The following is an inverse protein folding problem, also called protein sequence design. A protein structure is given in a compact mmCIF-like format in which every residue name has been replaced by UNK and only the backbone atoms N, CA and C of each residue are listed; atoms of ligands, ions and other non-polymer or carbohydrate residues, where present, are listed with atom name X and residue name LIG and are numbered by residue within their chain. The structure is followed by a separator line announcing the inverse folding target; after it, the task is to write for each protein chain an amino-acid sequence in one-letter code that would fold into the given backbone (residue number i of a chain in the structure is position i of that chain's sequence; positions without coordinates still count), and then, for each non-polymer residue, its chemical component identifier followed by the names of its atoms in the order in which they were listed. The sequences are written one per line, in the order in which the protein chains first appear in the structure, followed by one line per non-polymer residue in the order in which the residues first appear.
data_IF_086824533486
#
_entry.id   IF_086824533486
#
_cell.length_a   1.000
_cell.length_b   1.000
_cell.length_c   1.000
_cell.angle_alpha   90.00
_cell.angle_beta   90.00
_cell.angle_gamma   90.00
#
_symmetry.space_group_name_H-M   'P 1'
#
loop_
_entity.id
_entity.type
_entity.pdbx_description
1 polymer ?
#
# COMPACT_ATOMS: atom_id res chain seq x y z
N UNK A 1 20.83 -13.87 13.87
CA UNK A 1 19.21 -13.40 13.68
C UNK A 1 18.27 -13.52 15.06
N UNK A 2 17.34 -12.37 15.40
CA UNK A 2 16.98 -12.11 16.16
C UNK A 2 15.27 -12.95 15.25
N UNK A 3 14.25 -13.34 16.17
CA UNK A 3 13.35 -14.02 15.70
C UNK A 3 12.24 -12.85 15.25
N UNK A 4 12.38 -11.43 15.99
CA UNK A 4 11.62 -10.61 14.99
C UNK A 4 12.19 -10.25 13.76
N UNK A 5 13.76 -9.92 13.78
CA UNK A 5 14.58 -10.04 12.33
C UNK A 5 13.90 -10.68 11.20
N UNK A 6 13.62 -11.98 11.77
CA UNK A 6 13.18 -12.99 10.90
C UNK A 6 11.84 -12.26 10.42
N UNK A 7 11.07 -12.12 11.21
CA UNK A 7 9.32 -11.57 11.05
C UNK A 7 9.41 -10.72 10.31
N UNK A 8 10.11 -9.39 10.20
CA UNK A 8 10.26 -8.57 9.60
C UNK A 8 10.84 -8.80 7.84
N UNK A 9 11.63 -9.71 7.88
CA UNK A 9 12.57 -9.95 6.72
C UNK A 9 10.95 -11.24 5.96
N UNK A 10 10.38 -11.48 6.64
CA UNK A 10 9.15 -11.46 6.15
C UNK A 10 7.84 -11.50 5.61
N UNK A 11 7.57 -10.18 6.55
CA UNK A 11 7.06 -9.13 6.14
C UNK A 11 7.12 -8.20 4.51
N UNK A 12 8.31 -7.96 4.91
CA UNK A 12 9.41 -7.25 3.86
C UNK A 12 8.92 -8.42 2.75
N UNK A 13 9.43 -9.62 2.34
CA UNK A 13 8.84 -10.52 1.26
C UNK A 13 7.64 -10.90 1.01
N UNK A 14 6.88 -10.82 1.94
CA UNK A 14 5.09 -10.62 1.26
C UNK A 14 4.92 -8.81 0.96
N UNK A 15 5.51 -8.10 1.40
CA UNK A 15 5.12 -6.61 0.30
C UNK A 15 5.85 -7.08 -1.07
N UNK A 16 6.89 -7.08 -1.45
CA UNK A 16 7.42 -7.55 -2.35
C UNK A 16 6.48 -8.58 -3.28
N UNK A 17 6.12 -9.27 -2.92
CA UNK A 17 5.52 -10.44 -3.65
C UNK A 17 3.79 -10.09 -3.95
N UNK A 18 3.70 -8.88 -3.16
CA UNK A 18 2.15 -8.55 -3.53
C UNK A 18 2.53 -7.26 -4.84
N UNK A 19 3.17 -6.78 -5.05
CA UNK A 19 4.08 -6.23 -6.40
C UNK A 19 3.78 -7.61 -7.52
N UNK A 20 4.51 -8.53 -7.50
CA UNK A 20 4.38 -9.93 -8.38
C UNK A 20 2.77 -9.86 -8.66
N UNK A 21 1.88 -10.76 -7.45
CA UNK A 21 0.62 -10.95 -7.86
C UNK A 21 -0.43 -10.12 -7.86
N UNK A 22 -0.12 -8.19 -7.55
CA UNK A 22 -1.44 -7.31 -7.84
C UNK A 22 -0.69 -7.13 -9.64
N UNK A 23 0.68 -7.30 -9.88
CA UNK A 23 0.44 -7.09 -11.41
C UNK A 23 0.64 -8.00 -12.16
N UNK A 24 0.21 -9.51 -11.94
CA UNK A 24 -0.22 -10.39 -12.42
C UNK A 24 -1.83 -10.51 -12.64
N UNK A 25 -2.96 -9.88 -11.40
CA UNK A 25 -3.84 -9.94 -11.28
C UNK A 25 -4.79 -9.17 -12.86
N UNK A 26 -3.86 -7.92 -12.54
CA UNK A 26 -4.14 -7.09 -13.26
C UNK A 26 -4.10 -7.10 -14.83
N UNK A 27 -2.70 -7.51 -14.97
CA UNK A 27 -2.51 -8.34 -16.40
C UNK A 27 -2.94 -9.16 -16.81
N UNK A 28 -3.17 -10.07 -16.46
CA UNK A 28 -4.33 -10.62 -16.88
C UNK A 28 -5.92 -10.44 -16.66
N UNK A 29 -6.30 -9.68 -17.00
CA UNK A 29 -7.93 -9.21 -17.05
C UNK A 29 -7.68 -9.28 -18.76
N UNK A 30 -8.34 -10.11 -19.72
CA UNK A 30 -9.19 -10.47 -20.79
C UNK A 30 -9.50 -9.98 -21.05
N UNK A 31 -10.90 -9.37 -20.73
CA UNK A 31 -12.04 -8.80 -20.91
C UNK A 31 -11.89 -7.17 -20.27
N UNK A 32 -12.05 -6.46 -21.07
CA UNK A 32 -12.31 -5.22 -21.08
C UNK A 32 -13.19 -4.06 -20.57
N UNK A 33 -14.10 -5.16 -20.40
CA UNK A 33 -15.90 -4.96 -19.66
C UNK A 33 -15.36 -4.63 -18.37
N UNK A 34 -14.45 -5.60 -17.74
CA UNK A 34 -14.13 -5.70 -16.54
C UNK A 34 -13.72 -4.64 -15.45
N UNK A 35 -12.61 -4.11 -16.49
CA UNK A 35 -11.58 -3.13 -15.78
C UNK A 35 -13.22 -1.62 -15.76
N UNK A 36 -14.06 -1.62 -16.12
CA UNK A 36 -15.54 -0.46 -16.42
C UNK A 36 -16.23 -1.01 -14.78
N UNK A 37 -15.87 -2.58 -13.98
CA UNK A 37 -17.04 -2.96 -13.25
C UNK A 37 -17.07 -2.04 -11.68
N UNK A 38 -17.69 -2.01 -10.81
CA UNK A 38 -17.83 -1.69 -9.70
C UNK A 38 -17.59 -2.51 -8.51
N UNK A 39 -17.10 -2.26 -7.50
CA UNK A 39 -17.27 -3.16 -6.67
C UNK A 39 -19.26 -3.23 -5.77
N UNK A 40 -20.13 -3.24 -6.59
CA UNK A 40 -21.09 -3.26 -6.19
C UNK A 40 -21.77 -1.94 -6.63
N UNK A 41 -22.75 -1.28 -6.44
CA UNK A 41 -23.60 -0.16 -6.42
C UNK A 41 -22.70 1.25 -6.59
N UNK A 42 -22.45 1.72 -5.89
CA UNK A 42 -20.83 3.26 -5.62
C UNK A 42 -20.08 2.91 -5.42
N UNK A 43 -19.34 1.52 -4.88
CA UNK A 43 -18.18 0.95 -4.83
C UNK A 43 -16.89 1.14 -5.66
N UNK A 44 -15.75 1.01 -5.25
CA UNK A 44 -14.94 1.83 -6.29
C UNK A 44 -14.58 0.93 -7.38
N UNK A 45 -14.35 1.32 -8.69
CA UNK A 45 -13.33 0.75 -10.04
C UNK A 45 -12.24 0.04 -9.63
N UNK A 46 -11.71 -0.95 -10.22
CA UNK A 46 -10.02 -1.23 -10.32
C UNK A 46 -9.31 0.14 -10.33
N UNK A 47 -9.65 0.92 -11.08
CA UNK A 47 -8.46 2.36 -11.22
C UNK A 47 -8.59 3.07 -9.79
N UNK A 48 -9.98 3.32 -9.42
CA UNK A 48 -10.26 3.82 -8.14
C UNK A 48 -9.37 2.91 -7.07
N UNK A 49 -9.37 1.92 -7.02
CA UNK A 49 -9.31 1.05 -5.79
C UNK A 49 -7.24 1.06 -6.27
N UNK A 50 -6.47 0.97 -7.40
CA UNK A 50 -5.10 0.65 -7.88
C UNK A 50 -4.86 2.40 -7.46
N UNK A 51 -5.69 3.33 -7.48
CA UNK A 51 -5.48 5.00 -6.79
C UNK A 51 -4.93 5.33 -5.73
N UNK A 52 -6.09 4.38 -4.93
CA UNK A 52 -6.05 4.58 -3.25
C UNK A 52 -4.61 4.13 -3.08
N UNK A 53 -4.23 2.83 -3.76
CA UNK A 53 -2.99 2.17 -3.49
C UNK A 53 -2.01 3.04 -3.81
N UNK A 54 -1.84 3.84 -4.63
CA UNK A 54 -1.40 5.16 -4.72
C UNK A 54 -1.09 5.89 -3.97
N UNK A 55 -1.99 6.77 -3.59
CA UNK A 55 -2.09 7.39 -2.11
C UNK A 55 -1.38 7.06 -0.92
N UNK A 56 -1.58 5.72 -0.65
CA UNK A 56 -1.35 5.03 0.43
C UNK A 56 0.47 4.61 0.34
N UNK A 57 1.03 4.44 -0.46
CA UNK A 57 2.36 4.29 -0.63
C UNK A 57 2.94 5.69 -0.26
N UNK A 58 2.45 6.81 -0.59
CA UNK A 58 3.09 7.90 -0.43
C UNK A 58 2.91 7.96 1.12
N UNK A 59 1.99 8.38 1.79
CA UNK A 59 1.48 8.15 3.08
C UNK A 59 2.26 7.78 3.63
N UNK A 60 2.32 5.57 4.01
CA UNK A 60 2.85 4.65 4.44
C UNK A 60 4.57 4.90 4.36
N UNK A 61 5.50 5.19 2.89
CA UNK A 61 6.76 5.83 2.95
C UNK A 61 6.58 7.07 3.50
N UNK A 62 6.27 7.95 3.56
CA UNK A 62 6.24 9.09 4.63
C UNK A 62 6.21 8.87 5.79
N UNK A 63 5.42 8.21 6.39
CA UNK A 63 5.49 7.80 8.06
C UNK A 63 6.32 6.75 8.34
N UNK A 64 7.11 6.10 7.92
CA UNK A 64 7.70 5.12 7.89
C UNK A 64 9.56 5.38 7.75
N UNK A 65 9.67 6.53 7.14
CA UNK A 65 10.82 7.52 6.87
C UNK A 65 11.07 8.84 8.00
N UNK A 66 9.46 8.95 8.33
CA UNK A 66 9.47 10.07 9.94
C UNK A 66 9.74 9.42 11.10
N UNK A 67 9.54 8.06 11.09
CA UNK A 67 9.86 7.00 12.14
C UNK A 67 10.97 6.25 12.18
N UNK A 68 11.54 5.98 10.90
CA UNK A 68 12.70 5.17 10.83
C UNK A 68 14.28 6.50 10.81
N UNK A 69 13.28 7.63 10.34
CA UNK A 69 15.05 8.52 10.06
C UNK A 69 15.03 9.69 10.46
N UNK A 70 14.16 9.82 11.51
CA UNK A 70 13.78 11.24 11.98
C UNK A 70 13.49 12.51 10.71
N UNK A 71 12.67 11.71 10.08
CA UNK A 71 12.16 13.06 8.64
C UNK A 71 11.51 13.82 9.16
N UNK A 72 10.87 14.76 8.37
CA UNK A 72 9.64 15.65 8.76
C UNK A 72 8.70 14.40 8.85
N UNK A 73 7.75 15.81 9.84
CA UNK A 73 6.19 14.99 10.10
C UNK A 73 5.42 14.66 8.60
N UNK A 74 5.13 13.25 8.80
CA UNK A 74 4.12 12.72 7.57
C UNK A 74 2.85 14.39 7.10
N UNK A 75 2.63 14.10 5.56
CA UNK A 75 1.31 14.51 5.60
C UNK A 75 0.27 13.88 6.08
N UNK A 76 -0.65 14.58 6.61
CA UNK A 76 -1.76 14.46 7.55
C UNK A 76 -2.64 13.96 6.12
N UNK A 77 -3.39 12.86 6.35
CA UNK A 77 -4.50 12.23 5.14
C UNK A 77 -5.74 13.45 5.85
N UNK A 78 -5.68 14.60 4.93
CA UNK A 78 -7.31 15.37 4.69
C UNK A 78 -8.32 15.25 4.56
N UNK A 79 -8.13 14.06 4.23
CA UNK A 79 -9.60 13.45 3.61
C UNK A 79 -9.79 12.08 3.69
N UNK A 80 -11.05 11.88 3.73
CA UNK A 80 -11.19 10.11 3.95
C UNK A 80 -10.75 9.66 2.65
N UNK A 81 -10.54 8.38 2.77
CA UNK A 81 -9.78 7.55 1.33
C UNK A 81 -11.14 7.76 0.29
N UNK A 82 -12.53 7.63 1.07
CA UNK A 82 -13.32 7.54 -0.21
C UNK A 82 -13.43 9.05 -0.97
N UNK A 83 -13.10 10.22 -0.20
CA UNK A 83 -13.67 11.58 -0.71
C UNK A 83 -11.68 11.81 -1.51
N UNK A 84 -10.76 11.57 -1.53
CA UNK A 84 -9.53 11.17 -2.27
C UNK A 84 -9.98 10.75 -3.59
N UNK A 85 -9.94 9.53 -3.05
CA UNK A 85 -10.69 8.38 -4.62
C UNK A 85 -11.23 9.32 -5.76
N UNK A 86 -12.66 9.90 -5.07
CA UNK A 86 -12.98 11.12 -6.17
C UNK A 86 -12.42 11.64 -6.36
N UNK A 87 -11.70 12.81 -5.58
CA UNK A 87 -11.10 14.29 -5.57
C UNK A 87 -9.86 13.80 -6.73
N UNK A 88 -9.41 12.71 -7.18
CA UNK A 88 -8.27 12.36 -7.94
C UNK A 88 -8.39 11.98 -8.99
N UNK A 89 -10.02 11.83 -9.30
CA UNK A 89 -10.28 11.41 -10.47
C UNK A 89 -10.11 9.78 -11.04
N UNK A 90 -10.00 9.01 -10.18
CA UNK A 90 -9.01 7.70 -10.49
C UNK A 90 -10.06 7.12 -11.37
N UNK A 91 -11.59 7.29 -11.69
CA UNK A 91 -12.20 6.60 -12.14
C UNK A 91 -12.04 6.54 -13.48
N UNK A 92 -11.10 7.82 -14.21
CA UNK A 92 -11.11 8.52 -15.67
C UNK A 92 -9.98 7.69 -15.52
N UNK A 93 -8.91 7.24 -15.06
CA UNK A 93 -7.35 7.28 -15.15
C UNK A 93 -7.60 5.42 -15.97
N UNK A 94 -6.13 5.61 -16.58
CA UNK A 94 -6.05 3.92 -17.20
C UNK A 94 -5.16 2.93 -16.04
N UNK A 95 -5.84 2.04 -15.56
CA UNK A 95 -5.67 1.04 -14.69
C UNK A 95 -3.88 0.47 -14.81
N UNK A 96 -3.21 0.35 -16.30
CA UNK A 96 -2.07 0.14 -16.23
C UNK A 96 -0.66 1.24 -15.85
N UNK A 97 -1.47 2.46 -16.08
CA UNK A 97 -1.02 3.85 -15.95
C UNK A 97 -0.85 3.56 -14.32
N UNK A 98 -2.01 3.74 -13.35
CA UNK A 98 -2.14 3.78 -12.58
C UNK A 98 -1.04 2.83 -11.54
N UNK A 99 -1.37 0.99 -11.94
CA UNK A 99 -0.42 -0.03 -11.75
C UNK A 99 1.11 0.36 -11.66
N UNK A 100 1.62 1.07 -12.91
CA UNK A 100 2.89 1.53 -12.86
C UNK A 100 3.08 2.44 -12.06
N UNK A 101 2.51 3.57 -12.00
CA UNK A 101 2.98 4.65 -10.72
C UNK A 101 3.23 3.77 -9.54
N UNK A 102 2.09 3.12 -9.15
CA UNK A 102 2.10 2.24 -7.60
C UNK A 102 3.58 1.16 -7.71
N UNK A 103 3.60 0.39 -8.43
CA UNK A 103 5.07 -0.48 -8.69
C UNK A 103 6.20 0.79 -8.47
N UNK A 104 6.25 2.25 -8.99
CA UNK A 104 7.36 2.87 -8.84
C UNK A 104 7.67 3.15 -7.15
N UNK A 105 6.29 3.66 -6.67
CA UNK A 105 6.13 4.44 -5.14
C UNK A 105 6.57 2.62 -4.32
N UNK A 106 5.91 2.12 -4.60
CA UNK A 106 6.57 0.74 -3.80
C UNK A 106 7.71 0.22 -3.82
N UNK A 107 8.12 0.74 -5.46
CA UNK A 107 9.88 0.29 -5.22
C UNK A 107 10.46 0.99 -4.56
N UNK A 108 10.63 2.77 -4.02
CA UNK A 108 10.82 3.65 -3.30
C UNK A 108 10.96 2.87 -1.80
N UNK A 109 9.11 2.48 -1.66
CA UNK A 109 9.12 2.25 -0.49
C UNK A 109 9.63 1.09 0.17
N UNK A 110 10.01 -0.23 -0.82
CA UNK A 110 11.29 -1.19 -0.53
C UNK A 110 12.28 -0.93 -0.24
N UNK A 111 12.81 -0.70 -1.23
CA UNK A 111 14.36 0.22 -0.86
C UNK A 111 14.52 0.88 0.26
N UNK A 112 13.64 1.51 1.01
CA UNK A 112 14.07 2.46 1.91
C UNK A 112 13.40 1.08 2.94
N UNK A 113 12.90 0.55 3.12
CA UNK A 113 13.36 -0.68 4.35
C UNK A 113 13.82 -1.81 4.32
N UNK A 114 14.73 -2.17 3.30
CA UNK A 114 15.96 -2.98 2.97
C UNK A 114 17.00 -2.12 3.43
N UNK A 115 17.03 -0.47 3.30
CA UNK A 115 18.19 -0.37 4.07
C UNK A 115 18.06 -0.39 5.33
N UNK A 116 17.18 -0.23 5.91
CA UNK A 116 17.21 -0.58 7.64
C UNK A 116 17.65 -1.35 8.13
N UNK A 117 18.55 -1.77 9.22
CA UNK A 117 19.01 -2.70 10.12
C UNK A 117 17.61 -3.37 10.50
N UNK A 118 17.43 -4.70 9.81
CA UNK A 118 16.75 -5.39 10.78
C UNK A 118 16.52 -6.06 12.09
N UNK A 119 17.95 -6.23 12.50
CA UNK A 119 18.07 -6.34 13.66
C UNK A 119 18.41 -5.58 14.89
N UNK A 120 17.90 -4.05 14.65
CA UNK A 120 18.24 -2.81 15.73
C UNK A 120 16.58 -2.92 16.05
N UNK A 121 16.13 -3.22 17.19
CA UNK A 121 14.88 -3.94 17.49
C UNK A 121 14.30 -2.13 18.47
N UNK A 122 15.26 -1.34 18.82
CA UNK A 122 14.93 0.09 19.17
C UNK A 122 14.62 1.05 18.00
N UNK A 123 15.25 0.56 16.99
CA UNK A 123 14.74 1.28 15.30
C UNK A 123 13.18 1.08 15.06
N UNK A 124 13.42 -0.06 15.02
CA UNK A 124 11.78 -0.93 14.49
C UNK A 124 10.73 -0.57 15.74
N UNK A 125 11.07 -0.30 16.90
CA UNK A 125 10.37 -0.02 17.81
C UNK A 125 10.19 1.46 18.03
N UNK A 126 10.46 2.46 17.23
CA UNK A 126 10.62 3.56 17.49
C UNK A 126 8.88 3.85 16.51
N UNK A 127 7.81 4.99 17.23
CA UNK A 127 6.72 4.91 17.27
C UNK A 127 5.85 6.45 17.08
N UNK A 128 5.03 6.93 16.39
CA UNK A 128 3.98 7.68 16.12
C UNK A 128 2.84 7.72 16.79
N UNK A 129 2.37 8.71 17.52
CA UNK A 129 1.03 8.50 17.73
C UNK A 129 -0.23 8.26 16.77
N UNK A 130 -0.92 7.60 16.36
CA UNK A 130 -2.01 6.59 15.72
C UNK A 130 -3.23 6.34 16.20
N UNK A 131 -4.36 7.28 16.28
CA UNK A 131 -5.47 6.95 17.09
C UNK A 131 -5.47 6.59 18.29
N UNK A 132 -5.73 5.88 19.09
CA UNK A 132 -5.38 6.08 20.62
C UNK A 132 -4.03 5.17 21.22
N UNK A 133 -3.23 4.80 20.30
CA UNK A 133 -2.08 4.11 20.47
C UNK A 133 -0.88 4.35 19.83
N UNK A 134 0.53 4.04 19.98
CA UNK A 134 1.56 4.17 19.50
C UNK A 134 1.76 3.27 18.03
N UNK A 135 2.13 3.97 17.26
CA UNK A 135 1.98 2.68 15.49
C UNK A 135 3.68 2.62 15.71
N UNK A 136 4.17 2.07 15.39
CA UNK A 136 5.78 1.42 15.14
C UNK A 136 6.02 1.11 13.35
N UNK A 137 7.24 1.11 13.22
CA UNK A 137 7.52 0.07 12.00
C UNK A 137 7.31 -1.13 12.21
N UNK A 138 7.42 -1.78 12.49
CA UNK A 138 6.71 -3.01 13.10
C UNK A 138 5.21 -3.45 12.63
N UNK A 139 4.39 -2.17 13.04
CA UNK A 139 3.34 -1.70 12.69
C UNK A 139 3.09 -1.83 11.50
N UNK A 140 3.79 -0.77 10.77
CA UNK A 140 3.97 -0.46 9.61
C UNK A 140 4.14 -1.34 8.68
N UNK A 141 4.80 -2.29 8.73
CA UNK A 141 5.25 -3.81 7.70
C UNK A 141 4.05 -4.47 7.73
N UNK A 142 3.63 -4.74 9.15
CA UNK A 142 1.94 -5.38 8.74
C UNK A 142 1.03 -4.57 7.89
N UNK A 143 0.68 -3.41 8.88
CA UNK A 143 0.07 -3.02 7.89
C UNK A 143 0.17 -2.46 6.24
N UNK A 144 1.36 -2.50 5.86
CA UNK A 144 1.69 -2.13 4.59
C UNK A 144 1.13 -3.50 3.71
N UNK A 145 1.66 -4.71 4.37
CA UNK A 145 1.50 -6.15 3.87
C UNK A 145 0.06 -6.53 3.83
N UNK A 146 -0.86 -6.34 4.91
CA UNK A 146 -2.28 -6.24 4.75
C UNK A 146 -3.27 -5.53 4.29
N UNK A 147 -2.72 -4.10 3.93
CA UNK A 147 -3.48 -3.44 3.34
C UNK A 147 -3.69 -4.02 1.60
N UNK A 148 -3.05 -4.13 0.84
CA UNK A 148 -2.79 -5.33 -0.18
C UNK A 148 -3.32 -6.37 -0.57
N UNK A 149 -3.35 -7.08 0.48
CA UNK A 149 -4.79 -8.53 0.06
C UNK A 149 -5.81 -7.97 0.31
N UNK A 150 -6.48 -6.72 1.02
CA UNK A 150 -7.86 -6.73 1.15
C UNK A 150 -7.94 -5.57 -0.10
N UNK A 151 -7.25 -4.94 -1.09
CA UNK A 151 -7.52 -4.79 -1.91
C UNK A 151 -7.51 -5.64 -3.29
N UNK A 152 -6.33 -6.31 -2.85
CA UNK A 152 -6.59 -7.38 -3.84
C UNK A 152 -7.87 -8.37 -3.89
N UNK A 153 -7.83 -8.65 -2.85
CA UNK A 153 -9.87 -9.07 -2.42
C UNK A 153 -11.03 -8.66 -3.01
N UNK A 154 -10.84 -7.05 -3.03
CA UNK A 154 -11.66 -6.11 -3.17
C UNK A 154 -11.64 -6.15 -5.17
N UNK A 155 -10.30 -6.37 -6.17
CA UNK A 155 -10.10 -6.19 -7.14
C UNK A 155 -10.85 -7.84 -7.80
N UNK A 156 -10.13 -8.99 -7.41
CA UNK A 156 -10.82 -10.20 -7.21
C UNK A 156 -12.26 -10.08 -7.64
N UNK A 157 -13.25 -9.59 -6.12
CA UNK A 157 -14.82 -9.16 -6.21
C UNK A 157 -15.08 -8.46 -7.27
N UNK A 158 -14.46 -7.40 -7.72
CA UNK A 158 -15.00 -6.39 -9.15
C UNK A 158 -14.75 -7.42 -10.33
N UNK A 159 -13.87 -8.08 -10.52
CA UNK A 159 -14.00 -9.32 -11.73
C UNK A 159 -14.38 -9.88 -11.66
N UNK A 160 -15.19 -11.11 -10.67
CA UNK A 160 -15.94 -11.72 -10.80
C UNK A 160 -16.94 -11.31 -10.99
N UNK A 161 -17.67 -9.84 -10.65
CA UNK A 161 -18.69 -9.85 -10.36
C UNK A 161 -19.91 -9.99 -9.37
#
# INVERSE_FOLDING_TARGET
MSEMAMYRRWQLRSIDRNVRTLTRLITSIDNPAALQKRDGGDGWTISEVLGHLCDFEVYFGARARHIGADAEEPPQLRMSPAESVVAQGYAQQAADVLLERWRGLRADNLAFYQSLDVEDDELWQGSVPFGSGPFSLDNQLILHAMHDCDHMDQIVKIIEG
#
